data_IF_284773461839
#
_entry.id   IF_284773461839
#
_cell.length_a   1.000
_cell.length_b   1.000
_cell.length_c   1.000
_cell.angle_alpha   90.00
_cell.angle_beta   90.00
_cell.angle_gamma   90.00
#
_symmetry.space_group_name_H-M   'P 1'
#
loop_
_entity.id
_entity.type
_entity.pdbx_description
1 polymer ?
#
# COMPACT_ATOMS: atom_id res chain seq x y z
N UNK A 1 52.97 43.34 30.71
CA UNK A 1 52.52 42.08 29.31
C UNK A 1 51.81 40.27 30.27
N UNK A 2 50.67 40.39 30.23
CA UNK A 2 50.17 39.18 30.61
C UNK A 2 50.04 38.29 29.88
N UNK A 3 50.56 37.02 29.62
CA UNK A 3 49.99 36.15 28.50
C UNK A 3 48.95 36.05 28.97
N UNK A 4 47.95 35.76 28.03
CA UNK A 4 46.82 35.33 27.98
C UNK A 4 47.09 33.86 27.60
N UNK A 5 46.44 32.61 28.91
CA UNK A 5 46.56 30.66 27.90
C UNK A 5 45.18 30.48 27.53
N UNK A 6 44.72 30.03 26.57
CA UNK A 6 43.73 29.77 26.18
C UNK A 6 43.32 28.95 26.69
N UNK A 7 42.02 29.08 27.74
CA UNK A 7 41.14 28.10 28.27
C UNK A 7 40.58 26.92 27.40
N UNK A 8 41.42 25.96 27.32
CA UNK A 8 41.12 24.55 26.81
C UNK A 8 39.50 24.15 26.93
N UNK A 9 38.68 24.04 26.59
CA UNK A 9 37.62 23.00 26.52
C UNK A 9 37.77 21.81 27.18
N UNK A 10 37.61 21.48 28.60
CA UNK A 10 37.54 20.32 29.19
C UNK A 10 37.18 18.78 27.91
N UNK A 11 38.01 17.81 27.91
CA UNK A 11 37.45 16.97 27.20
C UNK A 11 36.43 16.24 27.24
N UNK A 12 35.64 16.46 28.57
CA UNK A 12 34.61 16.15 29.02
C UNK A 12 33.49 16.90 28.69
N UNK A 13 33.53 18.35 28.49
CA UNK A 13 32.35 19.02 27.40
C UNK A 13 32.67 18.76 26.20
N UNK A 14 33.72 18.51 25.18
CA UNK A 14 33.70 17.69 24.47
C UNK A 14 33.07 16.55 23.76
N UNK A 15 33.41 15.50 24.99
CA UNK A 15 32.62 14.46 24.62
C UNK A 15 30.85 14.60 24.96
N UNK A 16 30.65 15.34 25.76
CA UNK A 16 29.24 15.81 25.97
C UNK A 16 28.46 16.70 24.89
N UNK A 17 28.99 17.49 24.37
CA UNK A 17 28.63 17.92 23.10
C UNK A 17 28.92 17.12 21.66
N UNK A 18 29.44 16.23 21.49
CA UNK A 18 29.37 15.27 20.84
C UNK A 18 28.54 14.36 20.36
N UNK A 19 28.17 13.73 22.03
CA UNK A 19 27.14 13.02 22.04
C UNK A 19 25.54 13.75 22.20
N UNK A 20 25.34 14.58 22.56
CA UNK A 20 24.34 15.36 22.41
C UNK A 20 24.12 15.69 20.40
N UNK A 21 24.99 16.42 19.55
CA UNK A 21 25.36 16.26 18.48
C UNK A 21 25.13 14.95 17.37
N UNK A 22 25.57 14.10 18.09
CA UNK A 22 25.15 12.49 17.40
C UNK A 22 23.37 12.21 17.79
N UNK A 23 22.88 12.85 19.37
CA UNK A 23 21.36 12.63 19.28
C UNK A 23 20.48 13.42 18.49
N UNK A 24 20.80 14.69 18.25
CA UNK A 24 19.97 15.31 17.63
C UNK A 24 19.75 14.92 16.24
N UNK A 25 21.46 14.94 15.78
CA UNK A 25 21.37 14.42 14.27
C UNK A 25 20.13 13.11 14.21
N UNK A 26 20.60 11.94 15.06
CA UNK A 26 19.29 10.87 15.03
C UNK A 26 18.04 11.32 15.21
N UNK A 27 17.80 11.62 16.01
CA UNK A 27 16.25 12.25 16.16
C UNK A 27 15.71 13.16 14.83
N UNK A 28 16.89 13.91 14.66
CA UNK A 28 16.73 14.63 13.28
C UNK A 28 16.30 13.69 11.96
N UNK A 29 17.18 12.34 11.42
CA UNK A 29 17.48 11.39 10.45
C UNK A 29 15.79 10.65 11.18
N UNK A 30 15.46 10.21 12.36
CA UNK A 30 13.95 9.29 12.47
C UNK A 30 12.86 10.44 12.54
N UNK A 31 12.77 11.68 12.37
CA UNK A 31 11.85 12.35 12.42
C UNK A 31 11.46 12.68 10.43
N UNK A 32 12.78 12.71 10.05
CA UNK A 32 12.48 13.04 8.55
C UNK A 32 12.21 11.81 8.01
N UNK A 33 12.61 10.37 8.35
CA UNK A 33 12.28 9.25 7.86
C UNK A 33 10.75 8.50 7.96
N UNK A 34 10.11 9.27 9.39
CA UNK A 34 9.09 8.65 10.09
C UNK A 34 8.08 9.79 8.89
N UNK A 35 7.82 11.33 8.87
CA UNK A 35 7.57 11.76 7.87
C UNK A 35 7.35 11.73 6.46
N UNK A 36 8.29 11.14 6.38
CA UNK A 36 8.19 10.69 4.86
C UNK A 36 7.69 9.43 4.60
N UNK A 37 7.54 8.32 4.72
CA UNK A 37 6.63 7.38 5.49
C UNK A 37 5.20 7.65 5.55
N UNK A 38 4.92 8.62 6.44
CA UNK A 38 3.73 8.91 6.79
C UNK A 38 2.75 9.32 5.55
N UNK A 39 3.31 10.65 4.87
CA UNK A 39 2.46 11.18 3.39
C UNK A 39 2.95 10.58 2.51
N UNK A 40 3.72 9.07 2.37
CA UNK A 40 3.72 8.16 1.47
C UNK A 40 2.23 6.95 2.04
N UNK A 41 2.59 6.88 2.95
CA UNK A 41 1.51 5.83 3.36
C UNK A 41 -0.13 6.54 3.31
N UNK A 42 -0.10 7.84 3.46
CA UNK A 42 -1.66 8.32 3.18
C UNK A 42 -1.76 8.90 1.83
N UNK A 43 -1.03 8.89 0.39
CA UNK A 43 -1.25 8.81 -0.84
C UNK A 43 -1.68 7.41 -0.89
N UNK A 44 -0.70 6.58 -0.56
CA UNK A 44 -1.39 5.17 -0.64
C UNK A 44 -2.30 4.49 -0.37
N UNK A 45 -2.78 5.05 0.59
CA UNK A 45 -4.16 4.68 1.24
C UNK A 45 -5.38 5.20 0.67
N UNK A 46 -4.86 6.52 0.52
CA UNK A 46 -6.04 7.36 0.13
C UNK A 46 -6.35 6.63 -1.63
N UNK A 47 -5.14 6.31 -2.43
CA UNK A 47 -5.78 5.47 -3.61
C UNK A 47 -5.63 4.26 -3.75
N UNK A 48 -5.48 3.06 -2.18
CA UNK A 48 -6.37 2.31 -2.62
C UNK A 48 -7.65 1.87 -2.33
N UNK A 49 -7.76 3.10 -1.59
CA UNK A 49 -9.64 3.50 -1.21
C UNK A 49 -10.38 4.02 -2.69
N UNK A 50 -9.51 4.82 -3.29
CA UNK A 50 -9.87 5.13 -4.32
C UNK A 50 -10.24 4.11 -5.25
N UNK A 51 -9.27 3.09 -5.47
CA UNK A 51 -9.61 2.32 -6.48
C UNK A 51 -10.89 1.08 -6.06
N UNK A 52 -11.11 1.07 -4.76
CA UNK A 52 -12.26 0.47 -4.43
C UNK A 52 -13.29 0.97 -4.51
N UNK A 53 -13.24 2.24 -4.64
CA UNK A 53 -15.01 3.64 -4.45
C UNK A 53 -14.22 4.57 -4.70
N UNK A 54 -14.59 4.66 -5.86
CA UNK A 54 -13.88 5.89 -6.91
C UNK A 54 -14.68 6.88 -6.17
N UNK A 55 -15.81 7.03 -6.44
CA UNK A 55 -16.88 8.29 -6.00
C UNK A 55 -16.46 8.44 -5.24
N UNK A 56 -16.40 7.82 -4.20
CA UNK A 56 -16.27 8.36 -2.63
C UNK A 56 -15.21 8.92 -2.01
N UNK A 57 -14.15 8.30 -2.68
CA UNK A 57 -12.85 8.44 -2.40
C UNK A 57 -11.90 9.84 -2.89
N UNK A 58 -12.29 10.51 -3.93
CA UNK A 58 -11.90 11.24 -5.07
C UNK A 58 -11.53 12.67 -3.84
N UNK A 59 -11.84 13.00 -3.00
CA UNK A 59 -11.48 14.17 -2.21
C UNK A 59 -10.23 13.58 -0.91
N UNK A 60 -10.48 12.62 -0.67
CA UNK A 60 -9.32 12.00 -0.03
C UNK A 60 -8.17 11.44 -0.91
N UNK A 61 -8.10 11.07 -1.65
CA UNK A 61 -7.10 11.30 -2.87
C UNK A 61 -6.72 12.84 -3.00
N UNK A 62 -7.26 13.45 -3.28
CA UNK A 62 -6.57 14.96 -3.47
C UNK A 62 -6.14 15.54 -2.64
N UNK A 63 -6.37 15.28 -1.37
CA UNK A 63 -5.85 15.73 -0.12
C UNK A 63 -4.28 15.31 -0.07
N UNK A 64 -4.59 13.92 -0.24
CA UNK A 64 -3.37 13.16 0.25
C UNK A 64 -2.03 13.53 -0.78
N UNK A 65 -2.99 14.01 -1.99
CA UNK A 65 -1.69 14.07 -3.16
C UNK A 65 -1.32 15.60 -2.92
N UNK A 66 -2.09 16.57 -2.53
CA UNK A 66 -1.51 18.06 -2.01
C UNK A 66 -0.71 18.13 -0.81
N UNK A 67 -0.88 17.10 0.24
CA UNK A 67 -0.11 16.86 1.30
C UNK A 67 1.33 16.47 0.98
N UNK A 68 1.48 15.23 -0.01
CA UNK A 68 2.41 14.26 -0.80
C UNK A 68 3.15 15.76 -1.69
N UNK A 69 2.62 16.91 -2.48
CA UNK A 69 3.45 17.51 -3.23
C UNK A 69 3.84 18.70 -2.12
N UNK A 70 3.02 19.28 -0.92
CA UNK A 70 3.40 19.83 0.15
C UNK A 70 4.82 19.46 0.58
N UNK A 71 4.93 18.23 0.61
CA UNK A 71 6.44 17.75 1.65
C UNK A 71 7.19 17.61 0.55
N UNK A 72 7.15 17.32 -0.42
CA UNK A 72 8.65 17.47 -1.66
C UNK A 72 8.76 18.90 -1.54
N UNK A 73 8.11 19.78 -1.82
CA UNK A 73 8.12 21.75 -2.17
C UNK A 73 9.12 21.50 -0.64
N UNK A 74 8.93 21.44 0.41
CA UNK A 74 9.22 21.49 1.36
C UNK A 74 10.91 20.97 2.01
N UNK A 75 10.76 19.95 1.23
CA UNK A 75 11.65 19.30 1.49
C UNK A 75 12.93 19.69 0.14
N UNK A 76 12.33 19.99 -0.98
CA UNK A 76 13.30 20.47 -1.90
C UNK A 76 14.29 21.56 -1.67
N UNK A 77 13.00 22.42 -1.25
CA UNK A 77 13.70 23.97 -0.82
C UNK A 77 14.70 23.86 0.00
N UNK A 78 14.37 22.97 1.03
CA UNK A 78 15.42 22.83 2.13
C UNK A 78 16.97 22.03 1.67
N UNK A 79 16.57 21.37 0.69
CA UNK A 79 17.72 20.31 -0.03
C UNK A 79 18.55 22.07 -0.90
N UNK A 80 17.80 22.59 -1.46
CA UNK A 80 18.46 23.76 -2.67
C UNK A 80 18.90 24.44 -2.14
N UNK A 81 18.46 25.28 -0.41
CA UNK A 81 19.24 26.24 0.11
C UNK A 81 20.56 25.62 0.85
N UNK A 82 20.29 24.54 0.94
CA UNK A 82 21.77 23.17 1.87
C UNK A 82 22.74 23.10 0.24
N UNK A 83 22.18 23.16 -0.80
CA UNK A 83 22.99 23.10 -1.91
C UNK A 83 23.21 24.29 -2.49
N UNK A 84 23.33 25.26 -2.60
CA UNK A 84 23.47 26.70 -3.35
C UNK A 84 23.23 26.56 -4.90
N UNK A 85 21.88 25.75 -4.54
CA UNK A 85 20.68 25.28 -6.09
C UNK A 85 19.44 26.40 -5.70
N UNK A 86 19.26 26.36 -7.49
CA UNK A 86 18.21 27.37 -7.32
C UNK A 86 16.88 26.28 -7.05
N UNK A 87 15.72 26.63 -6.52
CA UNK A 87 14.41 25.77 -6.39
C UNK A 87 13.42 26.18 -7.95
N UNK A 88 13.48 24.88 -7.85
CA UNK A 88 12.33 25.01 -9.21
C UNK A 88 11.83 23.65 -9.26
N UNK A 89 11.12 23.72 -10.66
CA UNK A 89 10.07 21.96 -10.50
C UNK A 89 11.15 20.84 -10.54
N UNK A 90 12.49 20.88 -11.14
CA UNK A 90 12.99 19.42 -10.89
C UNK A 90 14.11 19.24 -9.36
N UNK A 91 13.88 20.23 -8.53
CA UNK A 91 14.02 19.76 -7.22
C UNK A 91 12.67 18.91 -6.81
N UNK A 92 11.42 19.45 -7.10
CA UNK A 92 10.29 19.06 -6.56
C UNK A 92 10.41 17.80 -6.76
N UNK A 93 10.31 17.41 -7.85
CA UNK A 93 10.56 16.21 -9.16
C UNK A 93 11.13 15.30 -8.23
N UNK A 94 13.01 15.61 -8.14
CA UNK A 94 13.62 14.70 -7.66
C UNK A 94 13.15 13.99 -6.26
N UNK A 95 12.29 14.57 -5.37
CA UNK A 95 12.34 14.20 -4.36
C UNK A 95 10.86 13.86 -4.22
N UNK A 96 9.75 14.39 -5.04
CA UNK A 96 8.12 13.74 -5.38
C UNK A 96 8.09 12.55 -5.74
N UNK A 97 8.96 12.03 -6.85
CA UNK A 97 8.48 11.15 -7.78
C UNK A 97 8.85 9.48 -7.09
N UNK A 98 9.65 9.66 -6.31
CA UNK A 98 10.08 8.14 -5.90
C UNK A 98 9.49 7.97 -4.43
N UNK A 99 8.73 9.14 -4.05
CA UNK A 99 7.52 8.95 -2.98
C UNK A 99 6.46 8.37 -4.07
N UNK A 100 6.09 8.56 -4.90
CA UNK A 100 4.86 8.21 -5.53
C UNK A 100 4.84 6.78 -6.08
N UNK A 101 6.14 6.68 -6.43
CA UNK A 101 6.42 5.47 -7.13
C UNK A 101 6.92 4.24 -5.93
N UNK A 102 6.90 4.45 -5.22
CA UNK A 102 7.09 3.47 -3.89
C UNK A 102 5.76 3.35 -3.27
N UNK A 103 4.75 4.59 -3.19
CA UNK A 103 3.46 4.57 -3.10
C UNK A 103 2.46 3.43 -3.41
N UNK A 104 2.61 3.56 -4.96
CA UNK A 104 1.56 2.84 -6.03
C UNK A 104 2.39 1.64 -6.22
N UNK A 105 3.85 0.82 -5.34
CA UNK A 105 4.15 -0.04 -5.70
C UNK A 105 3.50 -1.25 -5.74
N UNK A 106 3.24 -2.71 -6.11
CA UNK A 106 2.75 -3.72 -6.13
C UNK A 106 1.20 -3.40 -6.31
N UNK A 107 0.81 -2.32 -6.45
CA UNK A 107 -0.78 -1.94 -7.06
C UNK A 107 -0.91 -2.48 -8.65
N UNK A 108 -2.15 -3.18 -8.80
CA UNK A 108 -1.65 -3.34 -10.05
C UNK A 108 -3.52 -3.13 -10.21
N UNK A 109 -3.73 -2.58 -11.90
CA UNK A 109 -5.16 -2.63 -12.14
C UNK A 109 -5.56 -2.76 -13.19
N UNK A 110 -6.65 -2.36 -13.99
CA UNK A 110 -7.12 -2.71 -15.31
C UNK A 110 -6.96 -1.71 -16.07
N UNK A 111 -7.12 -2.23 -17.44
CA UNK A 111 -6.87 -0.65 -18.19
C UNK A 111 -8.00 0.24 -18.36
N UNK A 112 -9.42 -0.19 -18.10
CA UNK A 112 -10.49 0.86 -17.97
C UNK A 112 -10.18 1.21 -16.45
N UNK A 113 -9.58 0.97 -15.37
CA UNK A 113 -9.32 1.68 -14.23
C UNK A 113 -8.19 3.07 -14.55
N UNK A 114 -7.00 2.47 -15.40
CA UNK A 114 -5.70 3.56 -16.08
C UNK A 114 -6.61 4.39 -16.39
N UNK A 115 -7.61 4.28 -17.56
CA UNK A 115 -8.32 4.95 -17.87
C UNK A 115 -9.14 6.09 -17.10
N UNK A 116 -10.00 5.58 -16.50
CA UNK A 116 -10.43 6.69 -15.48
C UNK A 116 -9.50 7.09 -14.03
N UNK A 117 -8.82 6.89 -14.32
CA UNK A 117 -7.70 7.38 -13.64
C UNK A 117 -6.55 8.84 -14.66
N UNK A 118 -6.53 8.85 -15.54
CA UNK A 118 -6.10 9.42 -16.44
C UNK A 118 -7.28 10.51 -17.02
N UNK A 119 -8.73 10.32 -16.67
CA UNK A 119 -9.83 10.92 -17.33
C UNK A 119 -9.95 12.11 -15.72
N UNK A 120 -10.06 10.89 -14.19
CA UNK A 120 -10.14 11.77 -13.25
C UNK A 120 -8.87 12.80 -13.46
N UNK A 121 -7.83 12.80 -13.49
CA UNK A 121 -6.45 13.41 -13.68
C UNK A 121 -6.73 14.76 -14.76
N UNK A 122 -7.41 14.76 -15.79
CA UNK A 122 -7.87 15.93 -16.73
C UNK A 122 -9.31 16.30 -16.00
N UNK A 123 -9.85 16.05 -15.55
CA UNK A 123 -10.78 16.74 -15.31
C UNK A 123 -10.75 17.72 -13.95
N UNK A 124 -9.59 17.38 -13.64
CA UNK A 124 -9.05 18.62 -12.59
C UNK A 124 -8.58 19.69 -12.89
N UNK A 125 -8.16 19.86 -14.18
CA UNK A 125 -7.56 20.69 -15.48
C UNK A 125 -8.52 22.02 -15.92
N UNK A 126 -9.45 21.31 -15.86
CA UNK A 126 -10.81 22.33 -16.10
C UNK A 126 -11.31 22.94 -15.02
N UNK A 127 -11.04 22.74 -13.47
CA UNK A 127 -11.55 23.62 -12.60
C UNK A 127 -10.31 24.32 -11.82
N UNK A 128 -9.40 24.29 -12.19
CA UNK A 128 -8.36 24.99 -11.14
C UNK A 128 -6.74 24.71 -11.58
N UNK A 129 -6.24 25.40 -12.35
CA UNK A 129 -5.41 25.50 -12.94
C UNK A 129 -3.71 25.60 -11.93
N UNK A 130 -4.17 26.21 -10.85
CA UNK A 130 -2.97 25.89 -9.80
C UNK A 130 -3.24 24.44 -8.77
N UNK A 131 -4.25 24.16 -8.79
CA UNK A 131 -4.46 22.51 -8.53
C UNK A 131 -3.93 21.31 -9.16
N UNK A 132 -4.59 22.02 -10.50
CA UNK A 132 -3.70 20.80 -11.66
C UNK A 132 -2.20 20.84 -11.93
N UNK A 133 -1.50 21.90 -11.28
CA UNK A 133 0.04 21.24 -11.41
C UNK A 133 0.19 20.78 -10.30
N UNK A 134 -0.15 20.87 -9.32
CA UNK A 134 0.05 20.08 -8.42
C UNK A 134 -0.37 18.21 -8.70
N UNK A 135 -1.21 18.55 -9.00
CA UNK A 135 -2.04 17.09 -9.57
C UNK A 135 -1.16 16.62 -10.74
N UNK A 136 -0.94 17.04 -11.64
CA UNK A 136 0.73 16.84 -12.67
C UNK A 136 1.61 16.30 -12.02
N UNK A 137 2.41 16.85 -11.33
CA UNK A 137 3.54 16.19 -10.34
C UNK A 137 3.13 14.89 -9.80
N UNK A 138 2.39 14.63 -9.46
CA UNK A 138 1.68 13.67 -8.79
C UNK A 138 1.29 12.49 -9.47
N UNK A 139 0.55 12.95 -10.35
CA UNK A 139 -0.05 11.76 -11.42
C UNK A 139 0.67 11.28 -12.60
N UNK A 140 1.46 12.22 -13.03
CA UNK A 140 1.98 11.59 -14.11
C UNK A 140 3.08 10.69 -13.57
N UNK A 141 4.13 10.52 -12.42
CA UNK A 141 5.29 9.55 -12.04
C UNK A 141 3.69 8.39 -11.96
N UNK A 142 2.89 8.75 -11.25
CA UNK A 142 1.74 7.49 -10.91
C UNK A 142 1.34 6.96 -11.95
N UNK A 143 0.81 7.44 -13.13
CA UNK A 143 0.03 6.82 -14.11
C UNK A 143 1.42 6.58 -15.12
N UNK A 144 2.22 6.49 -15.16
CA UNK A 144 3.68 6.31 -15.71
C UNK A 144 4.03 5.21 -15.08
N UNK A 145 4.29 4.82 -13.12
CA UNK A 145 4.31 3.65 -12.77
C UNK A 145 3.82 2.79 -13.31
N UNK A 146 2.63 3.05 -13.39
CA UNK A 146 1.64 1.92 -13.36
C UNK A 146 1.05 1.21 -14.85
N UNK A 147 1.37 2.11 -15.65
CA UNK A 147 1.39 1.50 -17.31
C UNK A 147 2.91 0.95 -17.61
N UNK A 148 4.12 0.97 -16.99
CA UNK A 148 5.22 0.91 -17.60
C UNK A 148 5.63 -1.07 -16.78
N UNK A 149 5.25 -1.25 -15.95
CA UNK A 149 5.52 -1.97 -14.76
C UNK A 149 5.20 -3.71 -15.28
N UNK A 150 4.11 -3.80 -16.26
CA UNK A 150 3.25 -4.61 -16.24
C UNK A 150 2.26 -5.16 -14.99
N UNK A 151 1.47 -3.82 -14.79
CA UNK A 151 0.60 -3.52 -13.47
C UNK A 151 -1.04 -3.58 -13.72
N UNK A 152 -1.10 -3.42 -15.44
CA UNK A 152 -2.36 -3.64 -16.59
C UNK A 152 -2.34 -5.12 -16.41
N UNK A 153 -3.28 -5.16 -15.30
CA UNK A 153 -3.76 -7.14 -15.56
C UNK A 153 -5.46 -7.17 -15.54
N UNK A 154 -5.34 -8.26 -16.50
CA UNK A 154 -6.79 -8.96 -16.77
C UNK A 154 -7.64 -8.64 -15.19
N UNK A 155 -9.28 -8.56 -15.47
CA UNK A 155 -10.08 -8.42 -14.99
C UNK A 155 -9.62 -9.65 -13.71
N UNK A 156 -9.54 -11.02 -14.60
CA UNK A 156 -9.66 -12.34 -13.32
C UNK A 156 -8.67 -11.78 -12.10
N UNK A 157 -7.55 -11.02 -12.42
CA UNK A 157 -6.02 -11.05 -11.23
C UNK A 157 -6.71 -9.77 -10.99
N UNK A 158 -7.38 -8.84 -11.33
CA UNK A 158 -7.33 -7.71 -10.64
C UNK A 158 -8.31 -8.08 -9.45
N UNK A 159 -9.71 -8.54 -9.54
CA UNK A 159 -10.13 -8.89 -8.40
C UNK A 159 -9.47 -9.60 -7.09
N UNK A 160 -8.54 -10.07 -7.51
CA UNK A 160 -7.81 -11.09 -6.91
C UNK A 160 -6.73 -9.59 -5.84
N UNK A 161 -6.36 -8.82 -6.20
CA UNK A 161 -5.63 -7.54 -5.83
C UNK A 161 -6.61 -6.42 -5.36
N UNK A 162 -7.61 -6.80 -5.61
CA UNK A 162 -8.56 -5.83 -4.79
C UNK A 162 -9.37 -6.15 -3.60
N UNK A 163 -9.28 -7.87 -3.74
CA UNK A 163 -9.72 -8.35 -2.51
C UNK A 163 -8.76 -7.99 -1.37
N UNK A 164 -7.36 -7.68 -1.36
CA UNK A 164 -6.05 -7.49 -0.52
C UNK A 164 -5.87 -6.04 -0.14
N UNK A 165 -6.21 -5.23 -1.12
CA UNK A 165 -6.30 -3.85 -0.68
C UNK A 165 -7.15 -3.48 0.42
N UNK A 166 -8.34 -4.04 1.50
CA UNK A 166 -8.48 -4.00 2.40
C UNK A 166 -7.54 -4.24 3.32
N UNK A 167 -7.30 -5.63 3.43
CA UNK A 167 -6.46 -5.76 4.36
C UNK A 167 -5.43 -5.52 4.78
N UNK A 168 -4.64 -4.40 3.56
CA UNK A 168 -3.32 -3.58 3.91
C UNK A 168 -4.19 -2.41 4.83
N UNK A 169 -5.34 -1.94 4.19
CA UNK A 169 -5.67 -0.72 4.68
C UNK A 169 -6.40 -0.71 6.17
N UNK A 170 -7.01 -2.15 6.63
CA UNK A 170 -6.69 -2.67 8.00
C UNK A 170 -6.01 -2.81 8.60
N UNK A 171 -4.45 -3.14 8.22
CA UNK A 171 -3.25 -2.81 8.63
C UNK A 171 -2.55 -1.84 9.23
N UNK A 172 -3.18 -0.70 8.08
CA UNK A 172 -2.39 0.18 8.51
C UNK A 172 -3.23 1.39 9.68
N UNK A 173 -4.63 0.76 9.75
CA UNK A 173 -5.67 1.21 10.80
C UNK A 173 -5.50 0.81 11.93
N UNK A 174 -5.15 -0.57 12.64
CA UNK A 174 -4.91 -1.77 13.11
C UNK A 174 -3.30 -0.90 13.67
N UNK A 175 -2.13 -1.02 13.32
CA UNK A 175 -0.72 -0.26 13.88
C UNK A 175 -0.93 0.49 14.47
N UNK A 176 -2.18 1.58 14.32
CA UNK A 176 -2.24 2.83 15.13
C UNK A 176 -2.47 2.94 16.83
N UNK A 177 -3.11 1.12 16.92
CA UNK A 177 -4.07 0.65 17.79
C UNK A 177 -2.65 -0.74 18.46
N UNK A 178 -2.24 -1.22 18.14
CA UNK A 178 -2.09 -2.61 17.78
C UNK A 178 -0.57 -2.79 17.11
N UNK A 179 0.32 -2.36 17.30
CA UNK A 179 1.52 -2.24 16.40
C UNK A 179 1.72 -3.17 15.68
N UNK A 180 1.82 -4.52 16.56
CA UNK A 180 2.39 -6.16 16.06
C UNK A 180 0.88 -6.48 15.37
N UNK A 181 0.06 -6.58 15.38
CA UNK A 181 -1.01 -6.68 14.68
C UNK A 181 -0.89 -6.32 13.40
N UNK A 182 -0.66 -4.72 13.56
CA UNK A 182 -0.72 -3.93 12.13
C UNK A 182 0.43 -4.59 11.51
N UNK A 183 1.54 -4.73 12.00
CA UNK A 183 2.54 -4.60 11.13
C UNK A 183 2.40 -6.46 10.75
N UNK A 184 1.85 -7.66 11.50
CA UNK A 184 1.65 -8.72 10.63
C UNK A 184 0.56 -8.83 9.76
N UNK A 185 -0.22 -7.35 9.91
CA UNK A 185 -1.29 -7.42 8.64
C UNK A 185 -0.86 -7.02 7.15
N UNK A 186 0.44 -6.32 7.64
CA UNK A 186 0.82 -5.41 6.59
C UNK A 186 1.77 -6.25 6.12
N UNK A 187 2.44 -6.97 6.57
CA UNK A 187 3.06 -8.08 6.06
C UNK A 187 2.32 -9.45 5.25
N UNK A 188 1.50 -9.65 5.89
CA UNK A 188 0.54 -10.74 5.32
C UNK A 188 -0.20 -9.93 3.84
N UNK A 189 -0.69 -8.64 3.55
CA UNK A 189 -1.10 -8.32 2.22
C UNK A 189 0.40 -8.19 1.54
N UNK A 190 1.61 -7.60 1.49
CA UNK A 190 2.18 -7.81 1.07
C UNK A 190 2.75 -8.91 0.20
N UNK A 191 3.03 -9.88 1.41
CA UNK A 191 2.79 -11.15 0.70
C UNK A 191 2.28 -11.52 -0.35
N UNK A 192 0.91 -11.50 0.16
CA UNK A 192 -0.15 -11.66 -0.42
C UNK A 192 -0.12 -11.27 -1.86
N UNK A 193 0.44 -10.05 -2.34
CA UNK A 193 0.39 -8.90 -3.17
C UNK A 193 1.43 -9.73 -4.28
N UNK A 194 2.80 -9.80 -3.99
CA UNK A 194 4.06 -10.55 -4.11
C UNK A 194 3.29 -12.09 -5.18
N UNK A 195 2.84 -12.62 -4.45
CA UNK A 195 2.88 -14.06 -4.72
C UNK A 195 1.83 -14.22 -5.98
N UNK A 196 0.49 -13.16 -5.72
CA UNK A 196 -0.58 -12.50 -7.02
C UNK A 196 0.22 -12.17 -8.08
N UNK A 197 1.22 -11.32 -7.85
CA UNK A 197 1.83 -10.75 -8.83
C UNK A 197 2.80 -11.71 -9.86
N UNK A 198 3.37 -12.37 -9.17
CA UNK A 198 3.65 -13.67 -9.91
C UNK A 198 3.66 -14.72 -10.19
N UNK A 199 2.26 -15.14 -10.43
CA UNK A 199 1.14 -15.92 -10.50
C UNK A 199 0.66 -15.28 -12.07
N UNK A 200 0.32 -14.43 -11.77
CA UNK A 200 -0.36 -13.39 -12.67
C UNK A 200 1.01 -12.81 -14.16
N UNK A 201 2.13 -13.19 -13.61
CA UNK A 201 3.23 -12.65 -15.24
C UNK A 201 3.43 -13.61 -15.08
N UNK A 202 3.10 -15.31 -14.47
CA UNK A 202 3.36 -16.45 -15.03
C UNK A 202 2.00 -17.06 -16.17
N UNK A 203 1.00 -16.28 -16.23
CA UNK A 203 -0.52 -16.58 -16.34
C UNK A 203 -1.10 -18.33 -15.92
N UNK A 204 -0.21 -18.75 -15.16
CA UNK A 204 -0.43 -19.98 -14.54
C UNK A 204 -0.11 -19.78 -12.91
N UNK A 205 -0.43 -20.87 -12.28
CA UNK A 205 -0.80 -21.21 -10.79
C UNK A 205 0.04 -22.65 -10.85
N UNK A 206 0.83 -22.79 -9.83
CA UNK A 206 1.83 -23.87 -9.76
C UNK A 206 1.80 -24.64 -8.19
N UNK A 207 2.03 -25.71 -7.70
CA UNK A 207 1.66 -26.21 -6.18
C UNK A 207 2.29 -25.14 -5.46
N UNK A 208 3.66 -25.19 -5.76
CA UNK A 208 4.53 -24.06 -4.72
C UNK A 208 3.87 -22.65 -4.77
N UNK A 209 3.32 -22.16 -5.60
CA UNK A 209 2.14 -21.00 -6.00
C UNK A 209 1.57 -20.85 -4.50
N UNK A 210 1.26 -21.80 -4.57
CA UNK A 210 0.18 -22.37 -3.33
C UNK A 210 0.70 -22.57 -2.01
N UNK A 211 1.73 -23.50 -1.56
CA UNK A 211 2.40 -23.39 -0.47
C UNK A 211 3.03 -21.73 -0.30
N UNK A 212 3.31 -20.91 -0.63
CA UNK A 212 3.48 -19.23 -0.17
C UNK A 212 2.31 -18.70 0.26
N UNK A 213 1.02 -19.25 -0.28
CA UNK A 213 -0.27 -18.51 -0.20
C UNK A 213 0.00 -19.21 1.65
N UNK A 214 -0.22 -20.34 1.74
CA UNK A 214 -0.22 -21.12 3.19
C UNK A 214 0.56 -20.49 4.14
N UNK A 215 2.23 -20.62 3.87
CA UNK A 215 3.35 -20.08 4.32
C UNK A 215 2.94 -18.42 4.70
N UNK A 216 2.57 -17.44 3.86
CA UNK A 216 2.59 -16.19 4.19
C UNK A 216 1.13 -16.22 5.59
N UNK A 217 0.12 -17.24 5.43
CA UNK A 217 -1.20 -17.02 6.39
C UNK A 217 -0.39 -17.99 8.09
N UNK A 218 0.27 -18.69 7.64
CA UNK A 218 1.17 -18.97 9.27
C UNK A 218 1.93 -18.33 9.45
N UNK A 219 2.72 -17.22 8.38
CA UNK A 219 3.42 -16.34 9.36
C UNK A 219 3.04 -14.98 9.95
N UNK A 220 1.64 -15.00 9.62
CA UNK A 220 0.76 -14.02 9.86
C UNK A 220 -0.28 -14.23 11.69
N UNK A 221 -0.19 -15.55 11.25
CA UNK A 221 -1.13 -16.30 12.52
C UNK A 221 -0.26 -16.05 14.01
N UNK A 222 -1.28 -16.26 14.71
CA UNK A 222 -0.38 -16.08 16.14
C UNK A 222 -0.89 -14.32 16.62
N UNK A 223 -0.28 -13.48 15.96
CA UNK A 223 0.26 -12.27 15.74
C UNK A 223 -0.69 -11.23 15.83
N UNK A 224 -2.26 -11.43 16.48
CA UNK A 224 -2.99 -10.87 16.92
C UNK A 224 -4.13 -10.75 16.03
N UNK A 225 -3.69 -10.73 14.74
CA UNK A 225 -4.90 -9.61 13.66
C UNK A 225 -6.28 -10.34 13.81
N UNK A 226 -6.38 -11.43 14.21
CA UNK A 226 -7.56 -11.85 14.38
C UNK A 226 -8.63 -11.77 15.73
N UNK A 227 -7.83 -10.83 16.55
CA UNK A 227 -8.76 -10.15 17.74
C UNK A 227 -9.49 -8.77 17.07
N UNK A 228 -9.51 -8.07 15.65
CA UNK A 228 -9.51 -6.88 15.18
C UNK A 228 -10.92 -7.25 14.18
N UNK A 229 -11.88 -6.77 14.59
CA UNK A 229 -13.03 -7.06 13.89
C UNK A 229 -13.46 -6.47 12.76
N UNK A 230 -13.53 -7.39 11.63
CA UNK A 230 -13.69 -7.26 10.04
C UNK A 230 -12.65 -7.65 9.67
N UNK A 231 -11.09 -8.03 9.89
CA UNK A 231 -10.19 -8.64 9.69
C UNK A 231 -10.42 -9.84 8.66
N UNK A 232 -11.27 -10.97 9.44
CA UNK A 232 -11.51 -11.94 9.21
C UNK A 232 -12.41 -12.03 8.06
N UNK A 233 -13.48 -11.16 8.26
CA UNK A 233 -14.37 -11.26 6.67
C UNK A 233 -13.20 -10.82 5.68
N UNK A 234 -12.47 -9.94 5.73
CA UNK A 234 -11.79 -9.22 4.19
C UNK A 234 -10.58 -11.00 4.10
N UNK A 235 -9.93 -11.54 5.16
CA UNK A 235 -9.11 -12.55 4.46
C UNK A 235 -9.94 -13.42 4.05
N UNK A 236 -11.48 -13.57 4.54
CA UNK A 236 -12.27 -15.14 3.82
C UNK A 236 -12.05 -14.75 2.60
N UNK A 237 -13.09 -13.02 2.02
CA UNK A 237 -13.28 -12.74 0.85
C UNK A 237 -12.40 -12.95 -0.29
N UNK A 238 -10.67 -12.61 0.23
CA UNK A 238 -9.37 -12.68 -0.53
C UNK A 238 -9.39 -14.48 -0.81
N UNK A 239 -9.85 -15.54 0.19
CA UNK A 239 -9.32 -16.67 -0.16
C UNK A 239 -10.39 -17.34 -1.36
N UNK A 240 -11.75 -16.35 -1.17
CA UNK A 240 -13.02 -17.07 -2.18
C UNK A 240 -12.64 -16.39 -3.43
N UNK A 241 -12.21 -15.20 -3.35
CA UNK A 241 -11.81 -14.83 -4.83
C UNK A 241 -10.75 -15.46 -5.60
N UNK A 242 -9.45 -16.11 -4.52
CA UNK A 242 -8.29 -17.00 -5.08
C UNK A 242 -8.71 -18.02 -5.56
N UNK A 243 -10.00 -19.11 -5.07
CA UNK A 243 -10.65 -19.91 -5.25
C UNK A 243 -10.95 -20.11 -6.84
N UNK A 244 -11.73 -18.90 -7.37
CA UNK A 244 -12.47 -18.69 -7.94
C UNK A 244 -11.03 -18.65 -9.45
N UNK A 245 -10.01 -17.70 -9.38
CA UNK A 245 -8.92 -17.63 -10.44
C UNK A 245 -8.25 -18.82 -10.03
N UNK A 246 -8.07 -19.50 -9.79
CA UNK A 246 -7.18 -20.54 -9.52
C UNK A 246 -7.80 -22.06 -9.70
N UNK A 247 -8.51 -22.58 -11.23
CA UNK A 247 -9.37 -23.78 -11.26
C UNK A 247 -8.47 -24.58 -10.63
N UNK A 248 -8.65 -25.45 -9.63
CA UNK A 248 -8.93 -26.39 -8.61
C UNK A 248 -9.26 -26.51 -7.37
N UNK A 249 -10.13 -27.29 -6.56
CA UNK A 249 -10.41 -27.21 -5.20
C UNK A 249 -9.90 -26.70 -4.27
N UNK A 250 -9.13 -25.58 -4.11
CA UNK A 250 -7.97 -25.58 -3.34
C UNK A 250 -8.48 -24.99 -1.97
N UNK A 251 -9.42 -24.65 -1.63
CA UNK A 251 -9.78 -24.61 -0.19
C UNK A 251 -11.10 -25.45 0.14
N UNK A 252 -11.07 -26.48 -0.60
CA UNK A 252 -11.79 -27.85 0.36
C UNK A 252 -11.27 -27.96 1.95
N UNK A 253 -11.48 -27.25 2.92
CA UNK A 253 -11.23 -27.14 4.24
C UNK A 253 -10.97 -28.53 5.24
N UNK A 254 -10.20 -28.99 4.36
CA UNK A 254 -9.22 -30.13 4.91
C UNK A 254 -7.88 -30.20 5.91
N UNK A 255 -7.61 -28.35 6.12
CA UNK A 255 -7.23 -28.55 7.25
C UNK A 255 -8.06 -27.27 7.95
N UNK A 256 -8.87 -27.71 8.96
CA UNK A 256 -9.02 -26.73 10.26
C UNK A 256 -8.61 -27.59 10.63
N UNK A 257 -8.06 -27.47 11.69
CA UNK A 257 -7.63 -26.71 13.30
C UNK A 257 -9.00 -26.08 13.69
N UNK A 258 -10.19 -26.18 14.33
CA UNK A 258 -11.17 -25.65 14.65
C UNK A 258 -11.17 -24.34 15.51
N UNK A 259 -10.53 -23.27 14.49
CA UNK A 259 -10.62 -21.69 14.77
C UNK A 259 -11.53 -20.89 14.14
N UNK A 260 -12.00 -21.36 13.37
CA UNK A 260 -13.13 -20.11 12.36
C UNK A 260 -14.34 -20.19 12.39
N UNK A 261 -14.67 -21.53 13.02
CA UNK A 261 -16.47 -22.35 13.30
C UNK A 261 -17.48 -20.80 13.35
N UNK A 262 -17.06 -19.89 14.07
CA UNK A 262 -17.90 -18.35 14.48
C UNK A 262 -18.15 -17.48 13.42
N UNK A 263 -17.47 -17.59 12.32
CA UNK A 263 -18.83 -16.72 11.45
C UNK A 263 -20.07 -18.08 11.20
N UNK A 264 -21.31 -17.23 11.80
CA UNK A 264 -22.94 -18.06 11.46
C UNK A 264 -22.85 -17.80 10.16
N UNK A 265 -22.25 -18.35 8.93
CA UNK A 265 -22.90 -19.23 8.44
C UNK A 265 -24.24 -19.90 8.92
N UNK A 266 -24.90 -19.24 8.45
CA UNK A 266 -26.59 -19.75 8.60
C UNK A 266 -27.19 -20.84 7.95
N UNK A 267 -26.67 -21.89 8.24
CA UNK A 267 -26.91 -23.36 7.62
C UNK A 267 -26.72 -24.10 6.57
N UNK A 268 -26.27 -25.03 6.48
CA UNK A 268 -25.70 -26.08 5.09
C UNK A 268 -26.47 -25.85 3.88
N UNK A 269 -27.72 -25.10 3.84
CA UNK A 269 -28.21 -24.41 2.87
C UNK A 269 -27.64 -22.96 2.20
N UNK A 270 -26.90 -22.10 3.23
CA UNK A 270 -26.07 -21.12 2.06
C UNK A 270 -25.16 -21.73 1.80
N UNK A 271 -24.60 -22.83 1.73
CA UNK A 271 -23.28 -23.66 1.75
C UNK A 271 -23.79 -24.47 0.05
N UNK A 272 -24.87 -24.88 0.03
CA UNK A 272 -25.40 -25.02 -0.83
C UNK A 272 -25.87 -24.54 -2.32
N UNK A 273 -26.41 -22.88 -1.77
CA UNK A 273 -26.69 -21.98 -2.64
C UNK A 273 -25.24 -21.74 -3.34
N UNK A 274 -24.61 -21.59 -2.36
CA UNK A 274 -22.80 -21.49 -2.99
C UNK A 274 -22.63 -22.18 -3.88
N UNK A 275 -22.90 -23.29 -3.70
CA UNK A 275 -22.52 -24.47 -4.50
C UNK A 275 -23.16 -24.19 -6.26
N UNK A 276 -24.58 -24.01 -5.53
CA UNK A 276 -25.98 -23.97 -6.77
C UNK A 276 -25.62 -22.54 -7.74
N UNK A 277 -25.17 -21.49 -6.98
CA UNK A 277 -24.76 -20.23 -7.38
C UNK A 277 -23.21 -20.48 -8.64
N UNK A 278 -22.30 -21.35 -7.62
CA UNK A 278 -21.12 -21.85 -8.36
C UNK A 278 -21.39 -23.17 -9.96
N UNK A 279 -22.37 -23.43 -9.72
CA UNK A 279 -22.77 -24.67 -10.20
C UNK A 279 -23.36 -24.22 -11.81
N UNK A 280 -24.14 -23.39 -11.23
CA UNK A 280 -25.33 -22.25 -12.49
C UNK A 280 -24.31 -21.41 -12.97
N UNK A 281 -23.71 -20.74 -12.85
CA UNK A 281 -22.25 -20.03 -13.23
C UNK A 281 -21.67 -20.84 -14.31
N UNK A 282 -21.09 -22.24 -13.86
CA UNK A 282 -20.70 -23.17 -14.85
C UNK A 282 -21.97 -23.74 -15.32
N UNK A 283 -22.65 -23.81 -15.39
CA UNK A 283 -23.91 -24.37 -16.88
C UNK A 283 -24.41 -23.37 -17.73
N UNK A 284 -24.13 -21.87 -17.15
CA UNK A 284 -24.36 -20.79 -18.36
C UNK A 284 -23.04 -20.04 -19.13
N UNK A 285 -21.97 -21.22 -18.77
CA UNK A 285 -20.87 -20.83 -19.71
C UNK A 285 -20.01 -21.94 -20.20
N UNK A 286 -21.38 -22.78 -20.23
CA UNK A 286 -20.80 -23.85 -21.31
C UNK A 286 -21.02 -23.72 -22.81
N UNK A 287 -21.05 -22.30 -23.60
CA UNK A 287 -21.27 -21.56 -24.40
C UNK A 287 -20.21 -20.56 -24.57
N UNK A 288 -19.42 -20.58 -24.53
CA UNK A 288 -18.28 -20.15 -24.91
C UNK A 288 -17.33 -20.68 -25.83
#
# INVERSE_FOLDING_TARGET
>A
MPSSEPRGLSIKRLNDLTTILLYNNCHLIYEKIFIMLAVQIELRSAFLKYLLEPNKNETALKKASFALCGHAISTGKRKAKKDSKEFGVDEINTVLEPLVIEAVKGICITQEQLVAIQNFKESLFTKNRVEAATFDSVFDPLIETLASDKRIVDNKYQHTFAAIYPIELDGYRIKEKDKEAGQAALTLSKSLMDITLGICKKDSAEQHDKDKYEQAYINAEGHGIDKHRGFKEKFYNFCRILSCVFIKPYFHYKAQPSFWTTVKTKTQEDIDKSHETINAFFKNNKTC
#
